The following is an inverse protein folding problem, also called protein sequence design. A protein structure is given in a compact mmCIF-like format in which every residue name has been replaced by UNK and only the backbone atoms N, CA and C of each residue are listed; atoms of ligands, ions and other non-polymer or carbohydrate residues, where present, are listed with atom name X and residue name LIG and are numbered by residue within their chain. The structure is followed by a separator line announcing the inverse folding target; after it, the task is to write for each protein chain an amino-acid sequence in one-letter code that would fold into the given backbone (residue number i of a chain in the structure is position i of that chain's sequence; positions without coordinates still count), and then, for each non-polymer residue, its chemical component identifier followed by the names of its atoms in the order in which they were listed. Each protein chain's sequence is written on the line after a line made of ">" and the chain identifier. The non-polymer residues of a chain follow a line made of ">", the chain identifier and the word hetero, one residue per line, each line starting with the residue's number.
data_IF_631534283988
#
_entry.id   IF_631534283988
#
_cell.length_a   1.000
_cell.length_b   1.000
_cell.length_c   1.000
_cell.angle_alpha   90.00
_cell.angle_beta   90.00
_cell.angle_gamma   90.00
#
_symmetry.space_group_name_H-M   'P 1'
#
loop_
_entity.id
_entity.type
_entity.pdbx_description
1 polymer ?
#
# COMPACT_ATOMS: atom_id res chain seq x y z
N UNK A 1 33.86 23.98 -2.43
CA UNK A 1 32.82 23.03 -1.90
C UNK A 1 32.38 22.25 -2.48
N UNK A 2 32.96 20.90 -2.54
CA UNK A 2 32.71 19.52 -3.23
C UNK A 2 30.86 19.38 -3.10
N UNK A 3 30.46 19.40 -4.13
CA UNK A 3 29.20 18.87 -4.36
C UNK A 3 28.80 18.12 -3.33
N UNK A 4 27.93 18.32 -1.94
CA UNK A 4 27.17 17.31 -1.07
C UNK A 4 26.35 16.10 -2.30
N UNK A 5 26.99 14.98 -2.72
CA UNK A 5 25.78 14.65 -3.37
C UNK A 5 24.72 14.00 -2.32
N UNK A 6 23.71 14.61 -2.59
CA UNK A 6 22.21 14.42 -2.39
C UNK A 6 22.02 13.27 -1.82
N UNK A 7 21.88 12.31 -0.70
CA UNK A 7 21.16 11.00 -0.50
C UNK A 7 20.39 10.48 -1.17
N UNK A 8 20.46 9.43 -2.04
CA UNK A 8 19.28 8.80 -2.44
C UNK A 8 17.95 8.56 -1.49
N UNK A 9 16.56 9.04 -1.52
CA UNK A 9 15.37 8.28 -1.02
C UNK A 9 15.24 7.23 -1.81
N UNK A 10 15.08 6.44 -0.36
CA UNK A 10 14.34 4.98 -0.62
C UNK A 10 13.38 4.75 0.07
N UNK A 11 11.97 4.54 -0.86
CA UNK A 11 10.63 3.98 -0.21
C UNK A 11 10.02 2.97 0.20
N UNK A 12 10.03 1.55 1.26
CA UNK A 12 9.57 0.63 1.21
C UNK A 12 8.04 0.60 1.28
N UNK A 13 7.57 0.07 0.63
CA UNK A 13 5.96 -0.03 0.86
C UNK A 13 5.47 -1.00 1.00
N UNK A 14 4.53 -1.48 2.56
CA UNK A 14 4.31 -3.25 2.91
C UNK A 14 2.82 -3.35 2.17
N UNK A 15 2.52 -4.20 2.46
CA UNK A 15 1.46 -5.28 2.02
C UNK A 15 -0.07 -4.79 1.47
N UNK A 16 -0.34 -4.32 0.14
CA UNK A 16 -1.20 -3.63 -0.26
C UNK A 16 -2.86 -4.88 -0.36
N UNK A 17 -3.06 -5.49 -0.80
CA UNK A 17 -3.50 -6.69 -0.37
C UNK A 17 -4.97 -6.42 -1.25
N UNK A 18 -4.59 -6.23 -2.34
CA UNK A 18 -6.46 -5.56 -3.33
C UNK A 18 -6.62 -4.68 -3.00
N UNK A 19 -6.43 -3.07 -1.76
CA UNK A 19 -6.51 -2.27 -1.23
C UNK A 19 -6.11 -1.09 -2.35
N UNK A 20 -6.86 -0.94 -3.54
CA UNK A 20 -6.30 0.06 -4.26
C UNK A 20 -6.41 1.86 -3.75
N UNK A 21 -7.81 2.18 -3.17
CA UNK A 21 -8.09 2.84 -2.37
C UNK A 21 -6.41 3.25 -1.77
N UNK A 22 -6.19 2.56 -0.59
CA UNK A 22 -5.11 2.79 -0.17
C UNK A 22 -4.54 3.00 -0.34
N UNK A 23 -3.72 2.23 -1.67
CA UNK A 23 -2.55 2.12 -2.40
C UNK A 23 -2.32 3.42 -2.98
N UNK A 24 -3.59 3.92 -3.74
CA UNK A 24 -3.51 5.42 -4.53
C UNK A 24 -3.45 6.53 -3.48
N UNK A 25 -4.06 6.61 -2.46
CA UNK A 25 -4.01 7.71 -1.21
C UNK A 25 -2.37 7.97 -1.02
N UNK A 26 -1.59 6.11 -0.39
CA UNK A 26 -0.18 6.33 -0.22
C UNK A 26 0.38 6.93 -0.85
N UNK A 27 0.60 6.79 -1.98
CA UNK A 27 1.45 7.12 -3.02
C UNK A 27 1.38 8.52 -3.31
N UNK A 28 0.00 9.08 -3.22
CA UNK A 28 0.04 10.73 -3.45
C UNK A 28 0.31 11.61 -1.97
N UNK A 29 0.45 10.71 -0.97
CA UNK A 29 0.81 11.20 0.70
C UNK A 29 2.52 11.50 0.24
N UNK A 30 3.22 10.07 -0.52
CA UNK A 30 4.69 10.13 -0.78
C UNK A 30 5.02 11.27 -1.63
N UNK A 31 4.06 11.30 -2.55
CA UNK A 31 4.29 12.50 -3.55
C UNK A 31 3.92 14.24 -2.91
N UNK A 32 3.30 14.08 -2.10
CA UNK A 32 3.37 15.44 -1.39
C UNK A 32 4.02 15.70 -0.16
N UNK A 33 4.67 14.77 0.77
CA UNK A 33 5.50 14.81 1.79
C UNK A 33 6.97 14.46 1.11
N UNK A 34 7.61 13.90 0.27
CA UNK A 34 8.59 13.62 -0.15
C UNK A 34 9.13 14.90 -1.22
N UNK A 35 10.17 15.39 -0.73
CA UNK A 35 10.98 16.32 -1.59
C UNK A 35 10.67 16.24 -3.03
N UNK A 36 9.93 17.26 -3.81
CA UNK A 36 10.10 16.64 -5.48
C UNK A 36 10.89 16.01 -6.21
N UNK A 37 12.01 16.98 -6.03
CA UNK A 37 13.12 16.20 -7.07
C UNK A 37 13.93 14.89 -5.91
N UNK A 38 13.63 14.63 -4.76
CA UNK A 38 13.93 13.28 -4.33
C UNK A 38 12.94 12.32 -4.98
N UNK A 39 11.91 12.96 -4.99
CA UNK A 39 10.69 11.34 -5.22
C UNK A 39 10.92 11.25 -6.90
N UNK A 40 11.19 12.00 -7.79
CA UNK A 40 11.65 11.94 -9.02
C UNK A 40 12.58 11.04 -9.13
N UNK A 41 13.72 10.76 -8.65
CA UNK A 41 14.81 10.14 -8.84
C UNK A 41 15.02 8.62 -7.54
N UNK A 42 13.99 8.35 -6.36
CA UNK A 42 14.11 7.72 -5.88
C UNK A 42 14.01 6.11 -6.17
N UNK A 43 14.25 5.36 -4.84
CA UNK A 43 14.09 4.01 -4.95
C UNK A 43 13.26 3.74 -4.31
N UNK A 44 11.95 3.09 -5.03
CA UNK A 44 10.74 2.33 -4.76
C UNK A 44 11.09 1.10 -4.47
N UNK A 45 10.89 0.59 -3.25
CA UNK A 45 10.56 -1.04 -3.18
C UNK A 45 9.43 -0.80 -2.52
N UNK A 46 8.29 -2.22 -3.42
CA UNK A 46 7.34 -2.47 -2.41
C UNK A 46 7.51 -4.38 -2.46
N UNK A 47 7.10 -4.58 -1.15
CA UNK A 47 7.36 -5.88 -0.29
C UNK A 47 6.68 -6.67 -0.71
N UNK A 48 5.93 -6.65 -2.07
CA UNK A 48 4.95 -7.87 -1.92
C UNK A 48 3.12 -7.61 -1.74
N UNK A 49 2.49 -8.83 -1.56
CA UNK A 49 1.59 -9.37 -1.33
C UNK A 49 0.76 -8.03 -1.77
N UNK A 50 0.51 -8.53 -3.15
CA UNK A 50 -0.20 -7.23 -3.99
C UNK A 50 -2.13 -7.98 -4.12
N UNK A 51 -2.22 -8.87 -4.15
CA UNK A 51 -3.33 -9.41 -4.44
C UNK A 51 -3.78 -10.12 -3.27
N UNK A 52 -5.18 -10.42 -3.48
CA UNK A 52 -5.86 -11.16 -2.36
C UNK A 52 -6.63 -10.39 -1.32
N UNK A 53 -7.67 -10.67 -0.44
CA UNK A 53 -8.08 -9.86 0.83
C UNK A 53 -8.97 -8.55 0.00
N UNK A 54 -8.53 -8.02 -0.18
CA UNK A 54 -8.79 -6.40 -0.48
C UNK A 54 -9.60 -7.08 -2.00
N UNK A 55 -10.49 -6.04 -3.10
CA UNK A 55 -11.46 -5.84 -3.53
C UNK A 55 -10.79 -6.01 -5.15
N UNK A 56 -9.88 -5.22 -5.22
CA UNK A 56 -9.34 -4.48 -6.67
C UNK A 56 -7.88 -4.92 -6.80
N UNK A 57 -7.38 -6.12 -6.54
CA UNK A 57 -6.47 -6.77 -6.94
C UNK A 57 -5.93 -6.26 -8.38
N UNK A 58 -7.03 -6.52 -9.38
CA UNK A 58 -6.70 -6.27 -10.79
C UNK A 58 -6.14 -4.26 -10.88
N UNK A 59 -6.78 -3.76 -10.74
CA UNK A 59 -6.47 -1.86 -10.21
C UNK A 59 -5.50 -2.07 -9.60
N UNK A 60 -4.87 -2.72 -8.41
CA UNK A 60 -3.51 -2.51 -7.80
C UNK A 60 -2.64 -2.78 -9.15
N UNK A 61 -2.62 -4.29 -9.88
CA UNK A 61 -1.52 -4.36 -10.68
C UNK A 61 -1.39 -3.45 -11.65
N UNK A 62 -2.36 -3.17 -12.23
CA UNK A 62 -2.82 -2.02 -13.10
C UNK A 62 -1.76 -0.71 -12.63
N UNK A 63 -1.84 -0.18 -11.83
CA UNK A 63 -1.60 0.99 -11.16
C UNK A 63 -0.07 0.67 -11.32
N UNK A 64 0.86 -0.71 -10.77
CA UNK A 64 2.04 -0.67 -10.10
C UNK A 64 2.79 -1.12 -11.66
N UNK A 65 1.60 -1.31 -12.32
CA UNK A 65 2.49 -1.75 -14.14
C UNK A 65 2.50 -0.65 -14.65
N UNK A 66 1.75 0.90 -14.37
CA UNK A 66 1.98 2.02 -15.17
C UNK A 66 2.90 3.13 -14.23
N UNK A 67 3.68 2.60 -13.08
CA UNK A 67 4.60 3.15 -12.18
C UNK A 67 5.95 3.73 -13.49
N UNK A 68 6.69 2.80 -14.07
CA UNK A 68 7.82 2.88 -14.77
C UNK A 68 7.60 3.85 -15.65
N UNK A 69 6.25 4.04 -16.34
CA UNK A 69 6.48 4.89 -17.56
C UNK A 69 6.09 6.25 -17.03
N UNK A 70 4.98 6.57 -15.81
CA UNK A 70 4.68 7.57 -15.18
C UNK A 70 5.95 8.37 -14.67
N UNK A 71 6.82 8.01 -13.69
CA UNK A 71 7.93 8.09 -12.83
C UNK A 71 9.69 7.35 -13.90
N UNK A 72 10.09 7.93 -15.15
CA UNK A 72 10.95 7.30 -15.44
C UNK A 72 12.01 7.37 -14.94
N UNK A 73 12.41 8.31 -13.94
CA UNK A 73 13.95 8.50 -13.12
C UNK A 73 13.39 7.91 -11.64
N UNK A 74 12.45 7.07 -11.39
CA UNK A 74 12.34 6.56 -10.48
C UNK A 74 12.97 5.06 -10.63
N UNK A 75 13.31 4.16 -9.67
CA UNK A 75 13.67 2.58 -9.79
C UNK A 75 12.55 1.96 -9.00
N UNK A 76 12.00 0.80 -9.77
CA UNK A 76 10.91 0.03 -8.85
C UNK A 76 11.45 -1.13 -8.77
N UNK A 77 11.42 -1.52 -7.74
CA UNK A 77 10.87 -3.06 -7.41
C UNK A 77 9.85 -3.58 -6.85
N UNK A 78 9.88 -5.04 -7.15
CA UNK A 78 8.59 -5.58 -6.57
C UNK A 78 8.59 -6.68 -6.42
N UNK A 79 8.77 -7.12 -4.83
CA UNK A 79 9.29 -7.96 -4.34
C UNK A 79 8.04 -9.45 -4.57
N UNK A 80 8.20 -10.05 -4.66
CA UNK A 80 7.49 -11.65 -4.68
C UNK A 80 6.46 -11.83 -2.87
N UNK A 81 5.56 -11.30 -2.66
CA UNK A 81 4.76 -11.92 -1.60
C UNK A 81 4.38 -13.46 -1.77
N UNK A 82 4.21 -14.12 -0.45
CA UNK A 82 3.95 -15.20 -0.61
C UNK A 82 2.39 -15.46 -1.16
N UNK A 83 1.21 -14.62 -1.12
CA UNK A 83 0.27 -14.43 -1.98
C UNK A 83 0.40 -14.00 -3.59
N UNK A 84 1.62 -13.45 -3.62
CA UNK A 84 1.78 -13.25 -5.72
C UNK A 84 2.56 -14.46 -5.77
N UNK A 85 3.07 -15.20 -5.24
CA UNK A 85 3.76 -16.37 -5.52
C UNK A 85 2.61 -17.40 -5.55
N UNK A 86 1.94 -17.54 -5.07
CA UNK A 86 0.48 -18.58 -5.22
C UNK A 86 -0.54 -18.27 -6.60
N UNK A 87 -0.46 -17.01 -6.50
CA UNK A 87 -1.09 -16.34 -7.82
C UNK A 87 -0.20 -16.78 -8.96
N UNK A 88 1.14 -16.50 -9.08
CA UNK A 88 1.84 -16.75 -10.33
C UNK A 88 2.18 -17.90 -10.49
N UNK A 89 1.56 -19.20 -9.70
CA UNK A 89 1.72 -20.71 -9.88
C UNK A 89 -0.03 -21.07 -10.51
N UNK A 90 -0.66 -20.46 -10.05
CA UNK A 90 -1.97 -20.35 -10.19
C UNK A 90 -2.46 -20.05 -12.09
N UNK A 91 -2.03 -18.95 -12.19
CA UNK A 91 -1.72 -18.32 -13.46
C UNK A 91 -0.70 -18.52 -14.91
N UNK A 92 0.11 -19.53 -13.98
CA UNK A 92 1.29 -20.75 -14.77
C UNK A 92 2.34 -19.73 -15.53
N UNK A 93 2.85 -18.21 -14.53
CA UNK A 93 3.95 -17.82 -14.83
C UNK A 93 5.45 -18.36 -14.11
N UNK A 94 5.39 -18.68 -13.64
CA UNK A 94 6.43 -19.28 -11.89
C UNK A 94 7.30 -19.95 -13.44
N UNK A 95 8.61 -19.80 -13.30
CA UNK A 95 9.74 -20.39 -13.59
C UNK A 95 9.43 -22.15 -13.36
N UNK A 96 10.15 -22.72 -14.20
CA UNK A 96 10.18 -24.15 -14.14
C UNK A 96 11.23 -24.60 -12.94
N UNK A 97 11.35 -25.42 -12.13
CA UNK A 97 12.12 -25.78 -11.29
C UNK A 97 13.32 -26.13 -12.03
N UNK A 98 14.37 -25.21 -10.91
CA UNK A 98 15.71 -25.19 -11.82
C UNK A 98 16.27 -26.77 -12.03
N UNK A 99 16.22 -27.88 -11.61
CA UNK A 99 16.31 -29.28 -11.77
C UNK A 99 15.80 -30.22 -12.51
N UNK A 100 14.60 -29.54 -13.23
CA UNK A 100 13.72 -30.07 -13.99
C UNK A 100 12.64 -31.23 -13.51
N UNK A 101 12.51 -31.09 -11.98
CA UNK A 101 11.32 -31.78 -11.64
C UNK A 101 9.83 -30.81 -11.80
N UNK A 102 8.95 -31.92 -11.81
CA UNK A 102 7.54 -31.43 -11.87
C UNK A 102 7.19 -30.66 -10.81
N UNK A 103 6.40 -29.63 -10.94
CA UNK A 103 5.80 -28.83 -9.95
C UNK A 103 4.57 -30.12 -9.37
N UNK A 104 4.07 -30.98 -9.31
CA UNK A 104 3.73 -32.28 -8.48
C UNK A 104 4.46 -32.76 -7.63
N UNK A 105 5.92 -32.83 -7.39
CA UNK A 105 6.84 -33.06 -6.10
C UNK A 105 6.65 -32.23 -5.50
N UNK A 106 6.54 -30.91 -5.45
CA UNK A 106 6.22 -29.70 -4.49
C UNK A 106 4.74 -30.21 -3.31
N UNK A 107 3.96 -31.16 -3.25
CA UNK A 107 3.17 -31.26 -2.83
C UNK A 107 3.14 -32.30 -2.10
N UNK A 108 4.08 -33.24 -1.73
CA UNK A 108 4.06 -34.57 -1.17
C UNK A 108 4.26 -33.64 0.60
N UNK A 109 5.12 -33.06 0.80
CA UNK A 109 5.39 -32.24 1.68
C UNK A 109 3.68 -32.29 3.24
N UNK A 110 3.23 -31.60 2.02
CA UNK A 110 1.55 -30.85 2.80
C UNK A 110 0.62 -31.67 2.16
N UNK A 111 0.42 -32.88 1.77
CA UNK A 111 -0.85 -33.79 0.97
C UNK A 111 -1.95 -33.98 1.97
N UNK A 112 -1.58 -33.97 3.47
CA UNK A 112 -2.16 -34.27 4.67
C UNK A 112 -3.33 -33.07 4.76
N UNK A 113 -2.89 -31.91 4.21
CA UNK A 113 -3.98 -30.59 3.86
C UNK A 113 -4.51 -30.76 3.21
N UNK A 114 -4.46 -31.47 2.37
CA UNK A 114 -5.33 -31.53 0.66
C UNK A 114 -6.68 -31.36 0.62
N UNK A 115 -7.19 -32.03 1.82
CA UNK A 115 -8.99 -32.28 1.99
C UNK A 115 -9.18 -31.17 2.96
N UNK A 116 -8.88 -30.63 3.94
CA UNK A 116 -8.96 -29.41 4.34
C UNK A 116 -8.95 -27.79 3.36
N UNK A 117 -7.98 -27.92 3.48
CA UNK A 117 -7.66 -27.09 2.22
C UNK A 117 -8.68 -26.88 0.83
N UNK A 118 -9.39 -28.07 0.78
CA UNK A 118 -9.32 -28.15 -0.69
C UNK A 118 -9.03 -27.51 -2.07
N UNK A 119 -7.76 -28.48 -1.95
CA UNK A 119 -6.67 -27.84 -2.99
C UNK A 119 -7.44 -27.54 -4.54
N UNK A 120 -7.17 -26.84 -5.32
CA UNK A 120 -7.91 -26.65 -6.91
C UNK A 120 -7.47 -28.33 -7.52
N UNK A 121 -8.45 -28.79 -8.19
CA UNK A 121 -8.21 -29.99 -9.30
C UNK A 121 -9.49 -29.57 -10.22
N UNK A 122 -9.20 -28.20 -10.67
CA UNK A 122 -9.60 -28.07 -12.07
C UNK A 122 -8.55 -28.23 -12.87
N UNK A 123 -8.86 -27.68 -14.55
CA UNK A 123 -7.75 -27.81 -15.55
C UNK A 123 -6.87 -27.44 -15.45
N UNK A 124 -5.85 -28.01 -15.45
CA UNK A 124 -4.45 -28.03 -15.40
C UNK A 124 -3.41 -27.87 -14.34
N UNK A 125 -4.14 -28.52 -13.10
CA UNK A 125 -3.98 -28.92 -11.97
C UNK A 125 -2.47 -29.42 -12.04
N UNK A 126 -1.90 -30.31 -12.52
CA UNK A 126 -1.24 -31.34 -12.56
C UNK A 126 -0.08 -30.79 -13.10
N UNK A 127 0.79 -30.11 -13.75
CA UNK A 127 1.30 -29.14 -13.89
C UNK A 127 1.47 -27.70 -12.70
N UNK A 128 0.79 -28.03 -11.76
CA UNK A 128 0.72 -26.51 -10.70
C UNK A 128 1.54 -27.01 -9.42
N UNK A 129 2.34 -25.74 -9.29
CA UNK A 129 3.06 -25.67 -8.06
C UNK A 129 2.24 -26.04 -6.92
N UNK A 130 2.56 -26.22 -5.82
CA UNK A 130 1.50 -26.30 -4.80
C UNK A 130 1.10 -25.55 -4.22
N UNK A 131 1.55 -24.07 -4.12
CA UNK A 131 0.94 -23.17 -4.07
C UNK A 131 -0.17 -22.53 -4.22
N UNK A 132 0.00 -22.32 -6.02
CA UNK A 132 -1.33 -22.08 -6.77
C UNK A 132 -2.62 -23.15 -6.42
N UNK A 133 -2.43 -24.18 -6.51
CA UNK A 133 -3.45 -25.53 -5.76
C UNK A 133 -4.18 -25.30 -4.22
N UNK A 134 -3.35 -24.44 -3.25
CA UNK A 134 -3.89 -23.98 -2.26
C UNK A 134 -4.68 -22.43 -2.07
N UNK A 135 -3.72 -21.72 -3.65
CA UNK A 135 -4.54 -20.52 -3.57
C UNK A 135 -5.90 -20.27 -3.95
N UNK A 136 -6.06 -21.57 -5.00
CA UNK A 136 -7.66 -21.41 -5.65
C UNK A 136 -8.45 -22.35 -4.84
N UNK A 137 -7.77 -23.21 -4.06
CA UNK A 137 -8.23 -24.18 -3.15
C UNK A 137 -10.01 -23.86 -2.78
N UNK A 138 -11.27 -24.38 -2.18
CA UNK A 138 -12.23 -24.53 -1.58
C UNK A 138 -11.52 -24.97 0.03
N UNK A 139 -11.46 -23.69 0.76
CA UNK A 139 -11.00 -24.27 2.46
C UNK A 139 -12.59 -24.66 2.77
N UNK A 140 -12.64 -25.57 3.59
CA UNK A 140 -13.61 -26.46 4.31
C UNK A 140 -13.76 -25.54 5.60
N UNK A 141 -13.26 -24.95 6.28
CA UNK A 141 -13.18 -24.45 7.63
C UNK A 141 -14.01 -22.98 6.97
N UNK A 142 -14.99 -22.49 7.72
CA UNK A 142 -15.27 -21.04 7.43
C UNK A 142 -14.48 -20.28 7.93
N UNK A 143 -14.06 -20.13 9.37
CA UNK A 143 -13.94 -19.26 10.08
C UNK A 143 -12.16 -19.48 10.67
N UNK A 144 -11.39 -18.19 10.00
CA UNK A 144 -10.00 -18.20 10.35
C UNK A 144 -10.04 -17.72 11.80
N UNK A 145 -10.17 -18.88 12.54
CA UNK A 145 -9.48 -18.35 14.23
C UNK A 145 -8.18 -17.15 14.52
N UNK A 146 -6.98 -17.28 13.58
CA UNK A 146 -5.88 -16.54 13.72
C UNK A 146 -6.20 -14.92 13.48
N UNK A 147 -7.12 -15.39 12.10
CA UNK A 147 -7.56 -13.41 11.58
C UNK A 147 -8.07 -13.13 12.32
N UNK A 148 -9.36 -13.56 13.19
CA UNK A 148 -10.26 -13.28 13.63
C UNK A 148 -11.39 -12.91 12.57
N UNK A 149 -11.47 -13.77 11.22
CA UNK A 149 -12.00 -13.49 10.05
C UNK A 149 -12.93 -15.06 9.72
N UNK A 150 -14.12 -14.48 8.71
CA UNK A 150 -14.21 -15.69 8.01
C UNK A 150 -12.73 -15.58 6.35
N UNK A 151 -12.85 -16.55 5.99
CA UNK A 151 -11.86 -16.82 5.21
C UNK A 151 -12.97 -16.88 3.74
N UNK A 152 -11.77 -16.02 2.46
CA UNK A 152 -12.40 -15.26 1.16
C UNK A 152 -12.06 -16.53 0.47
N UNK A 153 -12.66 -17.89 0.25
CA UNK A 153 -12.73 -18.78 -0.74
C UNK A 153 -11.73 -19.67 -0.18
N UNK A 154 -10.56 -19.53 -0.13
CA UNK A 154 -9.22 -19.78 -0.14
C UNK A 154 -8.60 -19.82 1.34
N UNK A 155 -7.44 -20.76 1.74
CA UNK A 155 -6.44 -20.24 2.61
C UNK A 155 -5.44 -19.27 2.73
N UNK A 156 -5.97 -18.63 1.51
CA UNK A 156 -4.97 -17.37 1.08
C UNK A 156 -6.02 -16.03 0.73
N UNK A 157 -7.33 -16.43 0.99
CA UNK A 157 -8.42 -15.56 0.63
C UNK A 157 -8.47 -15.07 -0.63
N UNK A 158 -8.18 -15.88 -1.40
CA UNK A 158 -8.15 -15.40 -2.76
C UNK A 158 -9.33 -15.36 -3.22
N UNK A 159 -10.40 -15.44 -2.86
CA UNK A 159 -11.72 -15.11 -3.91
C UNK A 159 -11.63 -13.45 -4.12
N UNK A 160 -11.31 -12.61 -3.50
CA UNK A 160 -11.69 -10.93 -4.35
C UNK A 160 -10.51 -10.99 -5.33
N UNK A 161 -9.76 -11.85 -5.36
CA UNK A 161 -8.79 -11.83 -7.08
C UNK A 161 -9.78 -12.26 -7.82
N UNK A 162 -9.93 -13.19 -7.68
CA UNK A 162 -10.63 -13.98 -8.79
C UNK A 162 -11.60 -13.21 -9.47
N UNK A 163 -12.46 -12.25 -8.57
CA UNK A 163 -13.57 -11.34 -8.90
C UNK A 163 -13.13 -10.34 -9.07
N UNK A 164 -11.96 -9.83 -8.59
CA UNK A 164 -11.39 -8.07 -9.48
C UNK A 164 -11.02 -8.30 -11.15
N UNK A 165 -10.80 -9.82 -10.91
CA UNK A 165 -11.00 -10.35 -12.99
C UNK A 165 -12.60 -10.88 -13.41
N UNK A 166 -13.47 -10.58 -12.95
CA UNK A 166 -14.60 -10.81 -13.06
C UNK A 166 -14.94 -12.39 -13.65
N UNK A 167 -14.44 -12.96 -12.51
CA UNK A 167 -14.55 -14.37 -12.58
C UNK A 167 -14.79 -15.25 -11.27
N UNK A 168 -15.55 -16.30 -11.26
CA UNK A 168 -15.51 -16.62 -9.86
C UNK A 168 -14.36 -17.26 -9.24
N UNK A 169 -14.48 -17.46 -7.90
CA UNK A 169 -13.30 -18.29 -6.97
C UNK A 169 -13.20 -19.82 -7.43
N UNK A 170 -11.85 -20.26 -8.05
CA UNK A 170 -11.27 -21.42 -7.92
C UNK A 170 -11.75 -21.55 -9.79
N UNK A 171 -12.33 -20.83 -10.85
CA UNK A 171 -12.08 -20.66 -11.71
C UNK A 171 -11.25 -21.06 -12.92
N UNK A 172 -10.80 -21.90 -13.45
CA UNK A 172 -9.97 -21.97 -14.40
C UNK A 172 -9.56 -20.65 -15.44
N UNK A 173 -10.50 -20.00 -16.22
CA UNK A 173 -10.67 -19.04 -16.60
C UNK A 173 -9.90 -18.09 -16.33
N UNK A 174 -10.03 -17.67 -14.98
CA UNK A 174 -8.82 -16.78 -14.41
C UNK A 174 -7.61 -16.66 -15.28
N UNK A 175 -6.80 -17.95 -15.92
CA UNK A 175 -5.73 -17.89 -16.70
C UNK A 175 -5.82 -17.40 -17.65
N UNK A 176 -7.25 -16.75 -18.53
CA UNK A 176 -7.25 -16.18 -19.68
C UNK A 176 -7.75 -14.97 -19.22
N UNK A 177 -8.63 -14.58 -18.15
CA UNK A 177 -8.75 -13.15 -17.80
C UNK A 177 -8.08 -12.13 -17.16
N UNK A 178 -6.61 -12.46 -16.50
CA UNK A 178 -5.67 -11.94 -16.47
C UNK A 178 -4.39 -11.47 -17.79
N UNK A 179 -4.88 -10.72 -17.85
CA UNK A 179 -4.39 -9.87 -18.91
C UNK A 179 -3.01 -9.96 -19.29
N UNK A 180 -2.06 -10.26 -20.39
CA UNK A 180 -1.14 -10.46 -20.77
C UNK A 180 0.35 -9.57 -19.66
N UNK A 181 -0.25 -8.43 -19.74
CA UNK A 181 0.76 -7.42 -18.88
C UNK A 181 0.66 -7.35 -17.64
N UNK A 182 -0.41 -7.75 -16.83
CA UNK A 182 0.17 -8.11 -15.68
C UNK A 182 0.35 -9.96 -15.19
N UNK A 183 0.84 -11.04 -16.16
CA UNK A 183 1.51 -12.28 -16.23
C UNK A 183 2.66 -11.77 -16.13
N UNK A 184 3.18 -10.51 -17.20
CA UNK A 184 4.75 -10.30 -17.28
C UNK A 184 5.13 -9.44 -16.04
N UNK A 185 4.12 -8.87 -15.26
CA UNK A 185 4.38 -8.01 -13.83
C UNK A 185 4.35 -9.41 -13.01
N UNK A 186 3.94 -10.52 -12.86
CA UNK A 186 3.90 -11.11 -12.00
C UNK A 186 4.82 -12.09 -12.03
N UNK A 187 5.25 -12.50 -13.53
CA UNK A 187 6.68 -13.22 -14.05
C UNK A 187 8.18 -12.80 -13.10
N UNK A 188 7.78 -11.19 -13.56
CA UNK A 188 9.33 -10.32 -13.42
C UNK A 188 9.20 -9.81 -11.76
N UNK A 189 8.21 -10.48 -10.70
CA UNK A 189 8.60 -9.96 -9.51
C UNK A 189 9.64 -11.05 -8.74
N UNK A 190 10.58 -10.26 -8.23
CA UNK A 190 11.79 -10.99 -7.27
C UNK A 190 11.88 -11.16 -5.93
N UNK A 191 12.41 -12.50 -5.73
CA UNK A 191 12.35 -12.97 -4.55
C UNK A 191 13.20 -12.27 -3.27
N UNK A 192 14.70 -11.62 -3.96
CA UNK A 192 15.23 -10.42 -2.97
C UNK A 192 15.14 -9.32 -3.72
N UNK A 193 15.99 -8.76 -3.24
CA UNK A 193 16.77 -7.27 -3.66
C UNK A 193 17.90 -6.83 -3.16
N UNK A 194 18.37 -6.59 -3.21
CA UNK A 194 19.83 -6.02 -2.67
C UNK A 194 20.25 -4.91 -3.12
N UNK A 195 20.77 -3.82 -2.13
CA UNK A 195 21.48 -2.91 -2.48
C UNK A 195 22.86 -2.45 -2.10
N UNK A 196 23.62 -2.15 -2.40
CA UNK A 196 24.71 -2.30 -2.06
C UNK A 196 25.20 -0.58 -0.57
N UNK A 197 24.50 0.15 -1.21
CA UNK A 197 24.58 1.30 -0.43
C UNK A 197 23.58 2.43 -0.42
N UNK A 198 23.03 2.33 0.68
CA UNK A 198 21.48 2.93 1.57
C UNK A 198 21.83 4.27 2.56
N UNK A 199 21.31 5.18 2.36
CA UNK A 199 21.51 6.25 3.52
C UNK A 199 20.36 6.16 5.09
N UNK A 200 20.46 5.86 6.08
CA UNK A 200 19.96 5.52 6.95
C UNK A 200 20.06 6.31 8.00
N UNK A 201 18.82 7.35 9.08
CA UNK A 201 19.52 8.07 10.21
C UNK A 201 18.58 7.21 11.44
N UNK A 202 19.55 7.05 12.53
CA UNK A 202 19.16 6.08 13.34
C UNK A 202 19.80 7.03 14.34
N UNK A 203 18.78 7.70 15.59
CA UNK A 203 19.00 8.41 17.05
C UNK A 203 20.13 9.84 16.47
N UNK A 204 19.61 10.47 15.03
CA UNK A 204 20.11 11.56 14.69
C UNK A 204 21.68 11.09 13.86
N UNK A 205 22.01 9.86 13.83
CA UNK A 205 23.17 9.67 12.90
C UNK A 205 22.68 9.07 11.57
N UNK A 206 23.54 9.54 10.49
CA UNK A 206 22.72 9.06 9.22
C UNK A 206 24.45 7.68 9.38
N UNK A 207 24.06 6.80 8.54
CA UNK A 207 24.87 5.64 8.68
C UNK A 207 24.60 5.18 6.50
N UNK A 208 25.51 4.77 6.03
CA UNK A 208 25.69 4.24 4.79
C UNK A 208 25.56 2.67 5.38
N UNK A 209 24.61 1.83 5.01
CA UNK A 209 24.89 0.32 4.71
C UNK A 209 23.87 -0.30 3.76
N UNK A 210 24.60 -1.98 3.67
CA UNK A 210 23.87 -2.71 2.60
C UNK A 210 22.37 -2.68 2.81
N UNK A 211 21.12 -3.04 1.97
CA UNK A 211 20.00 -3.27 2.19
C UNK A 211 19.57 -4.34 1.66
N UNK A 212 19.13 -5.22 1.98
CA UNK A 212 18.80 -6.39 1.73
C UNK A 212 16.55 -6.61 2.22
N UNK A 213 16.20 -6.58 0.86
CA UNK A 213 14.79 -7.07 0.58
C UNK A 213 13.81 -8.09 0.69
N UNK A 214 13.24 -8.64 1.05
CA UNK A 214 12.74 -9.71 1.06
C UNK A 214 11.27 -9.86 2.31
N UNK A 215 10.32 -10.34 1.37
CA UNK A 215 8.82 -10.16 1.95
C UNK A 215 9.12 -10.33 3.49
N UNK A 216 8.99 -11.75 3.66
CA UNK A 216 9.15 -12.21 5.02
C UNK A 216 10.16 -11.85 5.72
N UNK A 217 11.76 -12.14 5.01
CA UNK A 217 12.48 -12.38 6.01
C UNK A 217 13.70 -13.76 5.46
N UNK A 218 14.53 -13.30 6.25
CA UNK A 218 15.83 -14.28 6.28
C UNK A 218 15.65 -15.69 7.34
N UNK A 219 16.02 -16.88 7.06
CA UNK A 219 15.65 -17.70 7.97
C UNK A 219 17.78 -17.73 9.08
N UNK A 220 16.84 -17.66 10.54
CA UNK A 220 18.36 -17.80 11.46
C UNK A 220 19.35 -18.88 11.23
N UNK A 221 18.69 -19.52 10.94
CA UNK A 221 19.31 -21.38 10.91
C UNK A 221 19.84 -21.76 10.13
N UNK A 222 19.99 -20.98 8.49
CA UNK A 222 20.40 -21.38 7.12
C UNK A 222 21.71 -20.13 6.92
N UNK A 223 22.65 -20.84 6.06
CA UNK A 223 23.59 -19.50 5.99
C UNK A 223 22.69 -18.49 4.74
N UNK A 224 23.57 -17.50 4.98
CA UNK A 224 22.86 -16.20 4.36
C UNK A 224 23.28 -16.32 2.27
N UNK A 225 23.87 -16.37 2.62
CA UNK A 225 24.63 -16.63 1.00
C UNK A 225 23.72 -17.93 0.10
N UNK A 226 23.83 -18.60 1.13
CA UNK A 226 22.95 -19.88 0.13
C UNK A 226 21.68 -19.41 0.05
N UNK A 227 21.18 -18.60 1.36
CA UNK A 227 19.61 -18.17 0.98
C UNK A 227 19.25 -17.21 -0.02
N UNK A 228 20.37 -16.41 -0.17
CA UNK A 228 20.26 -15.54 -1.23
C UNK A 228 20.29 -15.97 -2.67
N UNK A 229 21.03 -17.05 -2.93
CA UNK A 229 21.26 -18.11 -4.26
C UNK A 229 20.01 -18.44 -4.68
N UNK A 230 19.26 -19.32 -3.27
CA UNK A 230 17.97 -19.62 -3.78
C UNK A 230 16.55 -18.51 -4.30
N UNK A 231 16.87 -17.49 -4.01
CA UNK A 231 16.12 -16.75 -3.44
C UNK A 231 16.16 -15.87 -5.17
N UNK A 232 17.94 -15.43 -5.52
CA UNK A 232 17.91 -14.66 -6.67
C UNK A 232 17.33 -15.93 -8.14
N UNK A 233 17.73 -17.20 -8.00
CA UNK A 233 17.33 -18.21 -9.02
C UNK A 233 15.51 -18.61 -9.11
N UNK A 234 15.06 -17.92 -7.81
CA UNK A 234 13.86 -18.30 -7.64
C UNK A 234 13.19 -19.84 -7.74
N UNK A 235 14.14 -20.53 -7.04
CA UNK A 235 14.21 -22.29 -6.84
C UNK A 235 12.46 -22.05 -6.46
N UNK A 236 11.79 -22.77 -7.67
CA UNK A 236 10.59 -23.02 -7.66
C UNK A 236 10.34 -24.79 -7.47
N UNK A 237 11.21 -25.05 -6.55
CA UNK A 237 11.15 -26.74 -6.29
C UNK A 237 10.65 -27.00 -4.60
N UNK A 238 11.10 -25.41 -4.34
CA UNK A 238 10.36 -25.24 -2.91
C UNK A 238 9.18 -25.51 -2.38
N UNK A 239 8.66 -26.48 -1.41
CA UNK A 239 7.24 -26.28 -1.47
C UNK A 239 6.61 -24.97 -0.60
N UNK A 240 7.61 -24.70 -0.22
CA UNK A 240 6.86 -23.36 1.05
C UNK A 240 7.77 -22.70 1.37
N UNK A 241 8.32 -21.59 0.63
CA UNK A 241 9.74 -20.79 0.60
C UNK A 241 9.56 -20.03 1.91
N UNK A 242 10.20 -20.34 3.20
CA UNK A 242 10.46 -19.56 4.18
C UNK A 242 10.19 -18.22 4.18
N UNK A 243 11.52 -17.60 3.17
CA UNK A 243 11.62 -16.05 2.85
C UNK A 243 10.56 -15.45 2.44
N UNK A 244 9.51 -16.07 1.83
CA UNK A 244 8.00 -15.36 1.74
C UNK A 244 7.20 -15.71 2.27
N UNK A 245 7.21 -16.77 3.10
CA UNK A 245 6.14 -17.69 3.85
C UNK A 245 6.43 -17.71 5.61
N UNK A 246 7.90 -18.00 5.83
CA UNK A 246 8.20 -17.73 7.25
C UNK A 246 7.39 -16.80 8.43
N UNK A 247 7.70 -17.22 9.86
CA UNK A 247 6.80 -16.08 10.71
C UNK A 247 8.14 -15.77 12.01
N UNK A 248 8.39 -16.85 13.01
CA UNK A 248 9.12 -16.42 14.01
C UNK A 248 10.38 -16.60 13.61
N UNK A 249 10.48 -17.72 12.75
CA UNK A 249 11.89 -18.37 11.97
C UNK A 249 12.59 -16.69 11.24
N UNK A 250 11.95 -15.82 10.75
CA UNK A 250 12.14 -15.23 9.36
C UNK A 250 12.27 -13.84 10.06
N UNK A 251 11.95 -13.49 11.50
CA UNK A 251 11.77 -12.69 12.34
C UNK A 251 12.93 -11.34 12.38
N UNK A 252 13.84 -11.92 12.77
CA UNK A 252 15.32 -11.27 13.59
C UNK A 252 16.29 -11.15 12.48
N UNK A 253 17.28 -10.56 12.10
CA UNK A 253 18.26 -10.46 11.05
C UNK A 253 19.23 -11.76 11.41
N UNK A 254 19.61 -12.59 10.91
CA UNK A 254 20.41 -13.60 10.73
C UNK A 254 21.68 -13.08 10.97
N UNK A 255 22.12 -13.69 12.00
CA UNK A 255 23.82 -13.30 12.88
C UNK A 255 24.76 -12.78 11.71
N UNK A 256 25.22 -13.18 10.52
CA UNK A 256 26.09 -12.68 9.45
C UNK A 256 25.72 -11.59 8.71
N UNK A 257 24.55 -11.26 8.98
CA UNK A 257 24.18 -9.90 8.68
C UNK A 257 24.27 -8.64 9.73
N UNK A 258 24.51 -8.86 10.93
CA UNK A 258 25.14 -7.92 12.00
C UNK A 258 26.08 -7.81 12.04
N UNK A 259 27.05 -8.75 11.43
CA UNK A 259 28.91 -8.37 10.96
C UNK A 259 29.30 -6.82 10.07
N UNK A 260 28.07 -6.83 9.44
CA UNK A 260 28.01 -5.83 8.15
C UNK A 260 26.66 -5.00 8.49
N UNK A 261 26.94 -3.90 8.96
CA UNK A 261 25.51 -3.42 8.83
C UNK A 261 24.88 -3.20 7.28
N UNK A 262 23.83 -4.15 7.70
CA UNK A 262 22.64 -4.29 6.62
C UNK A 262 21.26 -4.24 7.25
N UNK A 263 20.79 -3.53 6.86
CA UNK A 263 19.30 -3.07 6.66
C UNK A 263 18.11 -4.33 5.92
N UNK A 264 17.73 -5.03 6.73
CA UNK A 264 16.83 -6.15 6.35
C UNK A 264 15.39 -5.88 6.38
N UNK A 265 14.84 -5.13 5.28
CA UNK A 265 13.51 -4.76 5.49
C UNK A 265 12.40 -5.85 4.98
N UNK A 266 11.19 -5.67 5.18
CA UNK A 266 10.36 -6.92 5.30
C UNK A 266 8.73 -6.21 5.13
N UNK A 267 7.68 -7.03 4.94
CA UNK A 267 6.49 -7.01 4.82
C UNK A 267 6.18 -8.04 5.39
N UNK A 268 4.82 -8.76 5.18
CA UNK A 268 3.96 -10.08 5.74
C UNK A 268 3.61 -10.28 6.70
N UNK A 269 4.18 -9.69 7.78
CA UNK A 269 3.95 -10.09 9.44
C UNK A 269 3.07 -9.57 9.90
N UNK A 270 2.08 -9.02 9.39
CA UNK A 270 0.74 -7.92 10.10
C UNK A 270 1.59 -7.05 11.23
N UNK A 271 2.42 -6.58 10.99
CA UNK A 271 3.00 -5.08 12.18
C UNK A 271 3.79 -4.65 11.16
N UNK A 272 3.69 -3.15 11.77
CA UNK A 272 4.49 -2.26 12.06
C UNK A 272 6.23 -2.32 13.00
N UNK A 273 6.61 -2.88 12.42
CA UNK A 273 7.81 -2.82 13.78
C UNK A 273 9.37 -2.49 13.16
N UNK A 274 9.87 -1.38 14.16
CA UNK A 274 10.93 -0.89 13.57
C UNK A 274 12.28 -1.01 14.86
N UNK A 275 13.51 -1.78 14.71
CA UNK A 275 14.27 -2.35 15.51
C UNK A 275 15.43 -1.93 15.01
N UNK A 276 16.04 -1.16 15.18
CA UNK A 276 17.50 -0.63 14.50
C UNK A 276 17.64 -0.86 13.10
N UNK A 277 18.71 -1.83 12.37
CA UNK A 277 18.47 -2.46 11.15
C UNK A 277 17.26 -3.33 10.62
N UNK A 278 16.52 -3.71 11.54
CA UNK A 278 15.53 -4.34 11.32
C UNK A 278 13.99 -3.63 10.80
N UNK A 279 13.84 -3.63 10.05
CA UNK A 279 12.47 -3.11 9.53
C UNK A 279 11.18 -4.20 9.13
N UNK A 280 10.08 -3.89 9.67
CA UNK A 280 9.18 -4.81 9.21
C UNK A 280 8.08 -3.70 8.93
N UNK A 281 7.55 -3.57 7.41
CA UNK A 281 6.39 -2.43 7.33
C UNK A 281 5.55 -3.48 6.56
N UNK A 282 4.25 -3.68 7.38
CA UNK A 282 3.23 -4.47 7.32
C UNK A 282 1.97 -3.98 8.33
N UNK A 283 1.62 -2.62 8.25
CA UNK A 283 1.14 -2.05 9.31
C UNK A 283 -0.92 -2.62 8.94
N UNK A 284 -0.76 -2.69 7.76
CA UNK A 284 -2.14 -3.50 6.99
C UNK A 284 -2.06 -4.46 7.53
N UNK A 285 -1.72 -5.55 7.18
CA UNK A 285 -1.44 -6.56 7.29
C UNK A 285 -3.30 -7.88 6.22
N UNK A 286 -3.22 -6.69 5.17
CA UNK A 286 -4.41 -6.83 4.48
C UNK A 286 -5.76 -6.93 5.46
N UNK A 287 -5.89 -6.16 6.13
CA UNK A 287 -6.94 -5.84 6.85
C UNK A 287 -7.72 -4.62 6.40
N UNK A 288 -9.33 -4.49 6.02
CA UNK A 288 -9.86 -3.29 5.93
C UNK A 288 -9.48 -2.14 6.34
N UNK A 289 -10.18 -2.12 7.93
CA UNK A 289 -9.42 -0.82 8.63
C UNK A 289 -7.93 -0.66 8.99
N UNK A 290 -7.04 -1.43 8.81
CA UNK A 290 -5.74 -1.11 9.17
C UNK A 290 -5.09 -0.03 7.58
N UNK A 291 -3.76 0.97 7.94
CA UNK A 291 -3.67 1.87 7.18
C UNK A 291 -2.60 0.55 6.39
N UNK A 292 -2.33 0.82 5.05
CA UNK A 292 -1.41 0.62 4.40
C UNK A 292 -0.13 2.04 4.61
N UNK A 293 1.45 1.53 4.97
CA UNK A 293 2.15 1.67 5.28
C UNK A 293 3.78 2.11 4.42
N UNK A 294 4.44 3.52 4.41
CA UNK A 294 5.98 3.34 3.91
C UNK A 294 6.54 3.64 4.40
N UNK A 295 7.95 3.44 4.68
CA UNK A 295 8.99 3.94 5.75
C UNK A 295 9.60 4.33 4.48
N UNK A 296 10.56 5.85 4.55
CA UNK A 296 10.76 6.73 3.68
C UNK A 296 12.46 6.57 4.28
N UNK A 297 13.90 6.16 4.16
CA UNK A 297 14.84 6.32 4.30
C UNK A 297 15.95 7.73 3.25
N UNK A 298 16.79 8.29 4.02
CA UNK A 298 17.27 8.02 4.97
C UNK A 298 16.43 8.42 6.45
N UNK A 299 15.21 9.23 6.49
CA UNK A 299 14.48 10.03 7.66
C UNK A 299 13.75 8.67 9.16
N UNK A 300 13.76 7.60 8.06
CA UNK A 300 13.00 6.50 8.49
C UNK A 300 11.50 7.27 9.02
N UNK A 301 10.99 8.09 8.49
CA UNK A 301 9.26 8.45 8.36
C UNK A 301 8.69 7.27 7.96
N UNK A 302 7.95 6.92 8.58
CA UNK A 302 6.40 6.01 8.24
C UNK A 302 5.27 7.36 7.76
N UNK A 303 5.14 7.01 6.13
CA UNK A 303 4.12 7.28 5.37
C UNK A 303 2.81 6.55 5.49
N UNK A 304 1.73 6.78 5.89
CA UNK A 304 0.65 5.97 5.48
C UNK A 304 -0.27 6.30 4.85
N UNK A 305 -1.71 5.48 4.21
CA UNK A 305 -2.71 6.01 3.37
C UNK A 305 -3.61 7.09 3.92
N UNK A 306 -3.93 7.34 5.36
CA UNK A 306 -4.41 7.82 6.07
C UNK A 306 -4.45 9.39 6.82
N UNK A 307 -3.27 9.69 5.76
CA UNK A 307 -2.28 10.57 6.34
C UNK A 307 -3.29 11.73 5.45
N UNK A 308 -4.15 12.26 6.05
CA UNK A 308 -5.43 13.36 5.66
C UNK A 308 -4.39 14.94 5.14
N UNK A 309 -4.32 14.98 4.38
CA UNK A 309 -3.64 15.90 3.33
C UNK A 309 -4.80 17.31 3.32
N UNK A 310 -4.53 17.89 3.52
CA UNK A 310 -5.78 19.16 3.49
C UNK A 310 -5.74 19.64 2.05
N UNK A 311 -4.72 19.69 1.41
CA UNK A 311 -4.35 20.17 -0.17
C UNK A 311 -4.72 18.72 -0.96
N UNK A 312 -5.13 17.54 -0.53
CA UNK A 312 -5.82 16.83 -2.01
C UNK A 312 -7.34 17.12 -1.62
N UNK A 313 -8.02 17.66 -0.40
CA UNK A 313 -9.31 17.45 -0.21
C UNK A 313 -9.65 18.75 -1.57
N UNK A 314 -8.42 19.68 -1.99
CA UNK A 314 -8.34 20.53 -3.27
C UNK A 314 -8.60 19.42 -4.51
N UNK A 315 -7.05 18.95 -4.40
CA UNK A 315 -6.81 18.36 -5.66
C UNK A 315 -7.75 17.25 -5.96
N UNK A 316 -8.45 16.59 -5.81
CA UNK A 316 -9.20 14.83 -5.54
C UNK A 316 -11.04 16.00 -6.44
N UNK A 317 -11.12 17.36 -5.37
CA UNK A 317 -12.26 17.90 -5.95
C UNK A 317 -12.14 18.10 -7.81
N UNK A 318 -11.25 18.52 -8.18
CA UNK A 318 -11.05 19.25 -9.44
C UNK A 318 -10.79 18.28 -10.50
N UNK A 319 -10.75 17.13 -10.43
CA UNK A 319 -10.47 15.58 -11.29
C UNK A 319 -11.52 15.41 -11.54
N UNK A 320 -12.41 15.12 -10.52
CA UNK A 320 -13.94 14.16 -10.81
C UNK A 320 -14.76 14.73 -11.78
N UNK A 321 -14.94 16.08 -11.70
CA UNK A 321 -15.44 17.18 -12.30
C UNK A 321 -15.36 17.84 -13.70
N UNK A 322 -15.79 18.17 -14.82
CA UNK A 322 -15.40 18.95 -15.88
C UNK A 322 -16.10 20.63 -15.33
N UNK A 323 -15.71 20.52 -14.61
CA UNK A 323 -15.78 22.05 -13.85
C UNK A 323 -14.46 23.35 -13.84
N UNK A 324 -15.01 23.88 -15.53
CA UNK A 324 -13.91 24.90 -15.45
C UNK A 324 -13.71 26.08 -14.22
N UNK A 325 -12.95 26.44 -13.62
CA UNK A 325 -12.02 27.08 -12.92
C UNK A 325 -12.37 28.62 -13.21
N UNK A 326 -12.37 29.80 -13.58
CA UNK A 326 -11.78 30.91 -13.54
C UNK A 326 -10.94 31.40 -12.36
N UNK A 327 -9.77 31.54 -12.32
CA UNK A 327 -8.94 31.86 -11.01
C UNK A 327 -8.86 33.48 -11.45
N UNK A 328 -9.56 34.68 -10.91
CA UNK A 328 -9.16 35.77 -10.73
C UNK A 328 -8.12 35.96 -9.84
N UNK A 329 -7.15 36.39 -9.85
CA UNK A 329 -6.23 37.19 -8.33
C UNK A 329 -6.62 38.54 -8.42
N UNK A 330 -6.62 38.81 -7.01
CA UNK A 330 -6.97 40.41 -6.83
C UNK A 330 -5.58 40.42 -6.19
N UNK A 331 -4.58 41.63 -6.47
CA UNK A 331 -3.89 42.08 -6.18
C UNK A 331 -4.17 42.73 -4.63
N UNK A 332 -3.45 42.41 -3.73
CA UNK A 332 -3.50 42.63 -2.01
C UNK A 332 -3.43 44.11 -2.07
N UNK A 333 -4.48 45.12 -2.28
CA UNK A 333 -4.20 46.41 -1.91
C UNK A 333 -4.80 46.22 -0.05
N UNK A 334 -3.72 46.64 0.98
CA UNK A 334 -3.64 46.72 2.29
C UNK A 334 -4.84 47.41 3.01
N UNK A 335 -5.66 46.98 3.82
CA UNK A 335 -6.64 48.24 4.67
C UNK A 335 -6.24 47.80 5.78
N UNK A 336 -5.97 49.56 6.64
CA UNK A 336 -5.98 49.79 7.69
C UNK A 336 -6.65 49.21 8.61
N UNK A 337 -6.33 48.77 9.58
CA UNK A 337 -7.42 47.53 10.62
C UNK A 337 -7.81 46.39 10.73
N UNK A 338 -6.67 45.85 10.98
CA UNK A 338 -6.34 44.62 11.63
C UNK A 338 -7.96 43.68 11.67
N UNK A 339 -8.35 43.33 11.09
CA UNK A 339 -9.11 42.23 10.26
C UNK A 339 -8.33 41.19 9.51
N UNK A 340 -7.97 39.90 9.38
CA UNK A 340 -7.67 38.62 8.74
C UNK A 340 -8.79 38.89 7.02
N UNK A 341 -8.07 39.19 6.14
CA UNK A 341 -9.00 38.82 5.12
C UNK A 341 -8.56 37.12 4.58
N UNK A 342 -9.62 36.54 4.89
CA UNK A 342 -9.89 35.29 4.33
C UNK A 342 -10.32 35.00 3.28
N UNK A 343 -9.26 33.51 2.00
CA UNK A 343 -9.98 33.70 0.87
C UNK A 343 -11.16 33.14 0.39
N UNK A 344 -11.97 34.23 -0.99
CA UNK A 344 -13.55 34.07 -0.97
C UNK A 344 -13.29 33.15 -1.82
N UNK A 345 -13.99 31.77 -2.32
CA UNK A 345 -14.20 31.19 -3.62
C UNK A 345 -15.28 31.66 -4.17
N UNK A 346 -15.44 31.76 -5.28
CA UNK A 346 -16.68 31.66 -5.77
C UNK A 346 -16.93 29.94 -6.98
N UNK A 347 -18.50 30.16 -6.74
CA UNK A 347 -18.69 28.75 -7.76
C UNK A 347 -19.65 28.99 -8.42
N UNK A 348 -19.92 28.87 -9.46
CA UNK A 348 -20.89 29.39 -10.66
C UNK A 348 -21.87 28.04 -10.84
N UNK A 349 -22.70 27.04 -9.95
CA UNK A 349 -22.95 25.90 -10.12
C UNK A 349 -24.66 26.31 -9.89
N UNK A 350 -25.33 25.00 -10.64
CA UNK A 350 -26.99 25.37 -9.70
C UNK A 350 -26.79 24.56 -8.34
N UNK A 351 -27.67 25.19 -7.45
CA UNK A 351 -27.85 24.74 -6.17
C UNK A 351 -27.87 23.32 -6.08
N UNK A 352 -28.85 22.33 -7.03
CA UNK A 352 -29.36 20.74 -6.84
C UNK A 352 -28.10 19.99 -7.18
N UNK A 353 -26.54 20.48 -7.74
CA UNK A 353 -25.32 19.38 -8.36
C UNK A 353 -25.05 19.37 -6.83
N UNK A 354 -24.55 20.66 -6.15
CA UNK A 354 -23.80 20.95 -4.81
C UNK A 354 -24.52 19.93 -3.61
N UNK A 355 -25.60 19.52 -3.72
CA UNK A 355 -26.62 18.80 -2.03
C UNK A 355 -26.27 17.33 -2.59
N UNK A 356 -26.06 17.02 -4.01
CA UNK A 356 -25.94 15.59 -4.11
C UNK A 356 -24.47 15.17 -4.04
N UNK A 357 -23.68 16.24 -4.44
CA UNK A 357 -21.68 16.22 -4.00
C UNK A 357 -21.05 16.36 -2.59
N UNK A 358 -22.60 16.61 -1.36
CA UNK A 358 -22.38 17.17 -0.26
C UNK A 358 -22.72 15.86 0.76
N UNK A 359 -23.63 15.34 -0.06
CA UNK A 359 -24.79 14.09 0.41
C UNK A 359 -23.52 12.59 0.58
N UNK A 360 -22.82 12.61 -1.17
CA UNK A 360 -22.38 11.86 -1.21
C UNK A 360 -20.61 11.56 -0.07
N UNK A 361 -19.98 12.94 -0.26
CA UNK A 361 -18.79 13.17 0.51
C UNK A 361 -18.72 12.92 1.80
N UNK A 362 -19.83 12.91 2.48
CA UNK A 362 -20.02 13.30 3.95
C UNK A 362 -20.87 11.88 4.95
N UNK A 363 -21.61 11.22 4.31
CA UNK A 363 -22.59 10.27 4.98
C UNK A 363 -23.93 10.90 5.56
N UNK A 364 -24.87 10.63 5.94
CA UNK A 364 -26.34 11.30 6.09
C UNK A 364 -25.96 11.54 7.68
N UNK A 365 -26.09 12.93 7.90
CA UNK A 365 -25.72 13.95 8.80
C UNK A 365 -26.80 15.18 8.99
N UNK A 366 -27.60 15.19 9.81
CA UNK A 366 -29.03 15.80 9.95
C UNK A 366 -29.10 17.82 9.02
N UNK A 367 -29.67 18.01 7.84
CA UNK A 367 -29.92 18.87 7.80
C UNK A 367 -30.85 19.84 8.50
N UNK A 368 -30.59 21.41 9.15
CA UNK A 368 -31.30 22.14 9.72
C UNK A 368 -31.68 23.29 8.81
N UNK A 369 -32.54 23.61 8.24
CA UNK A 369 -32.62 24.89 7.57
C UNK A 369 -33.08 26.36 8.52
N UNK A 370 -32.51 26.38 9.93
CA UNK A 370 -33.14 27.32 10.69
C UNK A 370 -31.92 27.57 11.98
N UNK A 371 -31.26 28.63 11.74
CA UNK A 371 -30.04 28.70 12.78
C UNK A 371 -30.79 29.45 14.32
N UNK A 372 -31.75 28.82 15.28
CA UNK A 372 -31.96 28.97 16.46
C UNK A 372 -32.26 28.49 17.10
N UNK A 373 -31.23 28.07 18.17
CA UNK A 373 -31.24 26.89 19.18
C UNK A 373 -30.92 26.09 19.53
N UNK A 374 -29.95 25.77 20.19
CA UNK A 374 -28.88 24.33 21.03
C UNK A 374 -28.42 23.13 20.50
N UNK A 375 -27.28 23.48 19.92
CA UNK A 375 -26.67 22.06 19.57
C UNK A 375 -25.14 21.92 20.34
N UNK A 376 -24.80 21.53 21.07
CA UNK A 376 -23.34 20.50 21.44
C UNK A 376 -22.38 20.92 20.44
N UNK A 377 -21.40 21.12 20.54
CA UNK A 377 -19.76 21.95 19.76
C UNK A 377 -18.99 19.98 19.47
N UNK A 378 -19.40 19.50 17.92
CA UNK A 378 -18.41 18.73 17.55
C UNK A 378 -19.10 18.32 15.77
N UNK A 379 -19.14 19.29 15.26
CA UNK A 379 -19.45 19.36 14.02
C UNK A 379 -19.10 20.45 13.14
N UNK A 380 -18.54 20.00 12.04
CA UNK A 380 -17.87 20.86 10.45
C UNK A 380 -19.43 22.02 10.40
N UNK A 381 -19.67 23.05 10.46
CA UNK A 381 -21.07 23.87 10.04
C UNK A 381 -20.95 24.54 8.57
N UNK A 382 -21.87 23.57 7.47
CA UNK A 382 -21.77 24.31 6.18
C UNK A 382 -22.77 25.56 6.51
N UNK A 383 -22.56 26.58 6.33
CA UNK A 383 -23.64 27.60 6.27
C UNK A 383 -23.79 27.95 5.34
N UNK A 384 -25.51 27.57 4.30
CA UNK A 384 -25.95 28.41 2.64
C UNK A 384 -26.36 29.64 3.45
N UNK A 385 -25.78 30.82 2.55
CA UNK A 385 -26.40 32.14 2.77
C UNK A 385 -26.53 33.18 1.34
N UNK A 386 -28.10 33.14 1.22
CA UNK A 386 -28.86 33.49 0.17
C UNK A 386 -28.75 34.92 0.30
N UNK A 387 -27.63 36.07 -0.03
CA UNK A 387 -28.22 37.28 0.46
C UNK A 387 -27.77 38.07 -1.05
N UNK A 388 -28.65 38.79 -2.06
CA UNK A 388 -28.23 39.15 -3.11
C UNK A 388 -27.44 39.47 -3.94
N UNK A 389 -26.04 38.09 -4.01
CA UNK A 389 -26.06 38.23 -5.43
C UNK A 389 -25.96 36.77 -6.10
N UNK A 390 -25.47 36.53 -7.18
CA UNK A 390 -26.08 35.07 -7.46
C UNK A 390 -25.14 33.57 -7.35
N UNK A 391 -24.54 34.08 -6.38
CA UNK A 391 -23.37 33.17 -6.23
C UNK A 391 -23.58 32.49 -4.45
N UNK A 392 -23.80 31.24 -4.34
CA UNK A 392 -23.46 30.77 -3.01
C UNK A 392 -22.28 30.54 -2.08
N UNK A 393 -22.38 30.88 -0.85
CA UNK A 393 -21.13 31.03 0.05
C UNK A 393 -21.25 29.85 0.70
N UNK A 394 -20.07 29.48 0.45
CA UNK A 394 -19.85 28.20 1.83
C UNK A 394 -18.15 29.01 2.56
N UNK A 395 -18.52 28.99 4.04
CA UNK A 395 -17.83 29.57 4.82
C UNK A 395 -17.99 28.55 5.97
N UNK A 396 -16.22 27.77 6.24
CA UNK A 396 -16.11 27.19 7.29
C UNK A 396 -15.64 28.26 8.63
N UNK A 397 -16.01 27.27 9.50
CA UNK A 397 -15.60 28.01 11.15
C UNK A 397 -15.18 27.35 11.88
N UNK A 398 -14.12 27.27 12.29
CA UNK A 398 -13.19 26.35 13.64
C UNK A 398 -13.59 27.48 14.35
N UNK A 399 -13.61 26.94 15.17
CA UNK A 399 -13.33 27.22 16.42
C UNK A 399 -12.56 26.49 17.92
N UNK A 400 -11.31 27.14 17.47
CA UNK A 400 -10.52 26.70 18.43
C UNK A 400 -10.92 27.41 19.89
N UNK A 401 -11.61 26.23 21.11
CA UNK A 401 -11.46 26.65 22.64
C UNK A 401 -9.72 27.01 23.31
N UNK A 402 -9.53 28.21 22.96
CA UNK A 402 -8.30 28.56 23.24
C UNK A 402 -6.83 28.11 23.86
N UNK A 403 -5.69 28.53 23.52
CA UNK A 403 -4.48 27.97 24.35
C UNK A 403 -4.56 29.18 25.66
N UNK A 404 -4.11 28.82 26.66
CA UNK A 404 -4.04 29.19 28.00
C UNK A 404 -2.11 29.28 27.99
N UNK A 405 -1.60 30.65 27.67
CA UNK A 405 -0.51 30.63 27.98
C UNK A 405 -0.36 31.57 29.20
N UNK A 406 0.25 30.45 30.44
CA UNK A 406 1.31 30.78 31.93
C UNK A 406 2.53 31.93 31.22
N UNK A 407 2.69 32.69 31.68
CA UNK A 407 4.02 33.63 31.15
C UNK A 407 4.34 33.23 32.70
N UNK A 408 6.09 32.89 32.04
CA UNK A 408 6.86 32.99 33.33
C UNK A 408 8.23 34.03 33.09
N UNK A 409 7.89 35.14 33.61
CA UNK A 409 8.93 36.41 33.50
C UNK A 409 9.98 35.40 34.66
N UNK A 410 10.97 34.78 34.54
CA UNK A 410 12.32 35.06 35.55
C UNK A 410 13.49 33.73 35.17
#
# INVERSE_FOLDING_TARGET
>A
MGDKKEERTVCCIGDIHGYYSKLRNLWSNLEALINPNSFQTALIIFLGDYCDRGPDTRKVIDFLVSLPSRYPKQTHVFLCGNHDFAFSAFVKVLPSPPDGSPFSETWKEYEQHEEREGWFKGMGYEDMHLQGRRWAGLIKDKYNVSKGMDYKGSIYDAAPTFESYKVPHGSAELVNAVPDKHKDFLRDLVWVHDEDDVCIEISGEKKHCKLVAVHAGLEKAKGVEQQLKVLKVRDTKIPKVAALSGRKDVWDIPKELTEKPTVVVSGHHGKLYIEGLRLIIDEGGGYEQKPVAAIVLPSMKIIRDTELMMGHIRAVMFQDTDLHVRMINFESKTPKHGVPLYPRYYFGTPLALMENIISNLFGQYIYSHDLRKNMKPRHLLATLNSSRHPFIYLQFRYEETHPEWEYIWM
#
